data_IF_775189295876
#
_entry.id   IF_775189295876
#
_cell.length_a   1.000
_cell.length_b   1.000
_cell.length_c   1.000
_cell.angle_alpha   90.00
_cell.angle_beta   90.00
_cell.angle_gamma   90.00
#
_symmetry.space_group_name_H-M   'P 1'
#
loop_
_entity.id
_entity.type
_entity.pdbx_description
1 polymer ?
#
# COMPACT_ATOMS: atom_id res chain seq x y z
N UNK A 1 -34.48 -80.49 -1.10
CA UNK A 1 -34.20 -80.47 0.66
C UNK A 1 -32.79 -80.54 0.71
N UNK A 2 -32.51 -79.94 1.16
CA UNK A 2 -30.56 -79.71 2.11
C UNK A 2 -30.07 -81.00 1.73
N UNK A 3 -28.73 -80.64 1.00
CA UNK A 3 -27.16 -81.83 1.46
C UNK A 3 -26.64 -80.63 1.87
N UNK A 4 -25.90 -81.30 2.87
CA UNK A 4 -25.10 -80.51 3.68
C UNK A 4 -23.63 -81.02 3.32
N UNK A 5 -22.51 -80.38 3.91
CA UNK A 5 -21.64 -80.52 4.43
C UNK A 5 -19.98 -80.85 3.58
N UNK A 6 -18.93 -80.75 3.66
CA UNK A 6 -18.71 -80.51 5.14
C UNK A 6 -16.65 -79.83 4.97
N UNK A 7 -16.85 -78.94 6.56
CA UNK A 7 -14.98 -78.93 7.12
C UNK A 7 -14.27 -78.22 6.56
N UNK A 8 -13.49 -77.26 7.33
CA UNK A 8 -12.03 -77.12 7.16
C UNK A 8 -11.57 -75.58 7.48
N UNK A 9 -11.45 -75.22 8.87
CA UNK A 9 -10.15 -75.85 9.47
C UNK A 9 -9.75 -74.51 10.63
N UNK A 10 -9.64 -74.77 11.85
CA UNK A 10 -8.98 -74.10 12.84
C UNK A 10 -7.68 -73.26 12.46
N UNK A 11 -7.63 -72.12 12.90
CA UNK A 11 -6.32 -70.87 13.28
C UNK A 11 -6.47 -69.80 14.39
N UNK A 12 -6.38 -70.14 15.68
CA UNK A 12 -5.56 -69.24 16.73
C UNK A 12 -6.06 -67.90 16.96
N UNK A 13 -5.82 -67.01 18.27
CA UNK A 13 -6.37 -66.08 18.79
C UNK A 13 -5.31 -65.01 18.83
N UNK A 14 -5.13 -63.72 17.77
CA UNK A 14 -4.48 -63.17 17.47
C UNK A 14 -4.64 -62.06 18.60
N UNK A 15 -2.90 -62.26 19.34
CA UNK A 15 -2.77 -60.98 20.50
C UNK A 15 -2.25 -60.19 19.45
N UNK A 16 -3.36 -58.66 20.58
CA UNK A 16 -2.61 -57.40 20.13
C UNK A 16 -1.81 -56.57 21.35
N UNK A 17 -0.44 -56.30 21.25
CA UNK A 17 0.28 -56.08 21.72
C UNK A 17 0.15 -54.61 21.16
N UNK A 18 -0.52 -53.74 21.64
CA UNK A 18 -0.66 -52.37 21.69
C UNK A 18 0.49 -51.61 22.57
N UNK A 19 1.54 -51.65 21.75
CA UNK A 19 2.40 -50.94 22.55
C UNK A 19 2.39 -48.85 22.65
N UNK A 20 2.21 -48.78 24.34
CA UNK A 20 1.71 -47.37 24.51
C UNK A 20 3.03 -46.47 24.40
N UNK A 21 3.03 -46.16 23.22
CA UNK A 21 3.81 -44.56 23.12
C UNK A 21 3.58 -43.36 23.88
N UNK A 22 4.39 -42.91 24.80
CA UNK A 22 3.92 -42.09 25.55
C UNK A 22 4.11 -40.64 25.32
N UNK A 23 2.38 -40.72 25.17
CA UNK A 23 1.92 -38.79 24.40
C UNK A 23 2.62 -38.00 24.95
N UNK A 24 3.72 -37.79 25.51
CA UNK A 24 4.43 -36.78 26.45
C UNK A 24 5.21 -36.47 25.01
N UNK A 25 5.65 -37.22 24.03
CA UNK A 25 6.93 -37.30 22.92
C UNK A 25 6.10 -36.21 21.87
N UNK A 26 5.09 -36.88 21.87
CA UNK A 26 4.28 -35.46 20.94
C UNK A 26 3.92 -34.49 20.91
N UNK A 27 3.51 -34.10 22.46
CA UNK A 27 3.41 -32.81 22.86
C UNK A 27 4.54 -32.13 23.33
N UNK A 28 5.71 -32.19 23.26
CA UNK A 28 6.99 -32.03 23.18
C UNK A 28 7.24 -31.42 21.94
N UNK A 29 7.20 -32.26 20.92
CA UNK A 29 7.35 -32.00 19.09
C UNK A 29 6.13 -30.72 19.39
N UNK A 30 5.31 -30.63 19.27
CA UNK A 30 4.17 -29.87 19.09
C UNK A 30 5.00 -28.49 19.46
N UNK A 31 5.12 -28.89 20.83
CA UNK A 31 5.26 -27.13 21.54
C UNK A 31 6.95 -26.95 20.66
N UNK A 32 8.06 -27.17 20.38
CA UNK A 32 9.09 -27.09 19.66
C UNK A 32 8.45 -26.87 18.55
N UNK A 33 7.72 -26.83 17.60
CA UNK A 33 7.20 -26.70 16.06
C UNK A 33 6.61 -24.88 16.50
N UNK A 34 5.44 -24.57 17.68
CA UNK A 34 5.22 -22.95 18.01
C UNK A 34 6.27 -22.37 18.04
N UNK A 35 7.38 -22.57 18.90
CA UNK A 35 7.91 -22.30 18.97
C UNK A 35 9.38 -21.14 17.67
N UNK A 36 9.22 -22.59 17.17
CA UNK A 36 9.84 -22.05 15.87
C UNK A 36 9.36 -20.66 15.02
N UNK A 37 7.53 -21.34 14.77
CA UNK A 37 6.69 -19.75 14.27
C UNK A 37 6.65 -18.68 14.94
N UNK A 38 6.99 -18.54 16.33
CA UNK A 38 7.15 -17.53 17.16
C UNK A 38 8.58 -16.51 16.76
N UNK A 39 9.44 -17.38 16.34
CA UNK A 39 11.12 -16.69 16.06
C UNK A 39 11.23 -16.30 14.63
N UNK A 40 9.92 -16.13 13.48
CA UNK A 40 9.94 -15.74 12.33
C UNK A 40 8.68 -14.63 12.45
N UNK A 41 9.60 -13.42 12.73
CA UNK A 41 8.94 -12.30 13.06
C UNK A 41 10.23 -11.18 13.00
N UNK A 42 11.01 -11.56 11.93
CA UNK A 42 12.20 -10.03 11.41
C UNK A 42 12.08 -9.95 10.10
N UNK A 43 10.83 -9.04 9.63
CA UNK A 43 11.19 -7.98 8.72
C UNK A 43 11.52 -6.55 9.15
N UNK A 44 12.89 -6.85 9.45
CA UNK A 44 13.80 -5.67 9.39
C UNK A 44 13.42 -5.72 7.91
N UNK A 45 12.75 -4.64 7.14
CA UNK A 45 12.21 -4.29 6.01
C UNK A 45 13.55 -2.81 5.93
N UNK A 46 14.69 -3.16 6.09
CA UNK A 46 16.33 -2.54 6.31
C UNK A 46 16.76 -2.56 4.56
N UNK A 47 15.39 -3.04 3.45
CA UNK A 47 15.91 -2.47 1.91
C UNK A 47 15.19 -1.70 1.41
N UNK A 48 15.11 -0.55 1.97
CA UNK A 48 14.59 0.72 1.52
C UNK A 48 16.08 1.45 0.88
N UNK A 49 16.74 0.15 -0.06
CA UNK A 49 17.27 0.85 -1.36
C UNK A 49 17.09 2.64 -0.95
N UNK A 50 18.25 3.19 -1.35
CA UNK A 50 18.22 4.52 -1.00
C UNK A 50 18.06 5.66 -2.15
N UNK A 51 16.67 5.34 -1.15
CA UNK A 51 15.41 6.31 -2.45
C UNK A 51 15.52 7.77 -1.51
N UNK A 52 16.02 9.17 -2.63
CA UNK A 52 16.49 10.01 -2.20
C UNK A 52 15.34 10.69 -2.09
N UNK A 53 14.58 11.24 -1.17
CA UNK A 53 13.51 11.99 -0.79
C UNK A 53 13.47 13.41 -1.89
N UNK A 54 12.97 13.50 -2.66
CA UNK A 54 12.80 14.63 -3.35
C UNK A 54 11.76 15.83 -2.53
N UNK A 55 12.36 17.10 -2.40
CA UNK A 55 11.52 18.28 -2.34
C UNK A 55 11.49 19.23 -3.13
N UNK A 56 10.25 19.71 -3.60
CA UNK A 56 9.57 20.74 -4.27
C UNK A 56 9.27 21.80 -3.57
N UNK A 57 9.14 22.96 -3.88
CA UNK A 57 8.24 24.28 -3.79
C UNK A 57 7.57 24.79 -4.91
N UNK A 58 6.65 25.27 -4.91
CA UNK A 58 5.87 26.54 -5.99
C UNK A 58 5.30 27.39 -5.50
N UNK A 59 5.13 28.53 -6.02
CA UNK A 59 4.66 29.92 -5.12
C UNK A 59 4.21 30.65 -6.03
N UNK A 60 2.44 30.92 -5.86
CA UNK A 60 1.10 31.47 -6.97
C UNK A 60 1.01 32.63 -6.09
N UNK A 61 1.70 34.17 -6.39
CA UNK A 61 1.05 34.93 -5.36
C UNK A 61 1.03 35.11 -4.40
N UNK A 62 0.49 34.56 -3.78
CA UNK A 62 0.92 34.50 -1.66
C UNK A 62 0.85 33.14 -1.54
N UNK A 63 -0.18 32.71 -2.05
CA UNK A 63 0.00 30.85 -2.17
C UNK A 63 1.13 29.81 -2.53
N UNK A 64 1.99 29.39 -0.85
CA UNK A 64 3.02 28.97 -1.37
C UNK A 64 2.27 26.69 -1.33
N UNK A 65 3.17 25.78 -2.32
CA UNK A 65 2.92 25.14 -2.18
C UNK A 65 4.04 23.92 -1.89
N UNK A 66 4.27 23.17 -0.86
CA UNK A 66 5.58 22.29 -1.22
C UNK A 66 5.29 20.45 -0.89
N UNK A 67 6.28 19.75 -2.12
CA UNK A 67 5.77 18.48 -2.08
C UNK A 67 7.31 17.88 -2.02
N UNK A 68 7.44 16.77 -1.07
CA UNK A 68 8.21 16.11 -0.75
C UNK A 68 8.19 14.32 -0.64
N UNK A 69 8.54 14.15 -1.84
CA UNK A 69 7.59 12.72 -2.16
C UNK A 69 9.07 11.82 -2.66
N UNK A 70 9.05 10.54 -2.10
CA UNK A 70 9.99 9.41 -2.63
C UNK A 70 9.34 9.21 -4.21
N UNK A 71 10.17 9.12 -5.01
CA UNK A 71 10.00 9.01 -6.41
C UNK A 71 10.58 7.83 -6.91
N UNK A 72 9.97 6.71 -7.54
CA UNK A 72 10.23 5.19 -8.15
C UNK A 72 9.81 5.49 -9.74
N UNK A 73 10.52 4.63 -10.22
CA UNK A 73 9.90 4.60 -11.57
C UNK A 73 8.42 3.86 -11.62
N UNK A 74 8.14 3.21 -11.11
CA UNK A 74 6.64 2.86 -10.82
C UNK A 74 5.31 3.55 -10.19
N UNK A 75 6.01 4.20 -8.85
CA UNK A 75 5.12 5.01 -8.01
C UNK A 75 5.96 6.34 -7.78
N UNK A 76 5.00 6.76 -6.86
CA UNK A 76 5.69 8.17 -6.02
C UNK A 76 4.54 8.23 -4.77
N UNK A 77 5.29 8.62 -3.37
CA UNK A 77 4.69 8.91 -2.54
C UNK A 77 4.77 9.89 -1.65
N UNK A 78 4.42 10.66 -0.42
CA UNK A 78 4.89 11.37 0.27
C UNK A 78 3.89 12.61 0.78
N UNK A 79 4.64 13.48 1.27
CA UNK A 79 3.53 14.79 1.66
C UNK A 79 3.34 15.80 0.82
N UNK A 80 2.17 16.11 0.77
CA UNK A 80 1.82 17.61 0.05
C UNK A 80 1.16 18.26 0.99
N UNK A 81 1.90 20.17 1.11
CA UNK A 81 1.35 20.97 1.69
C UNK A 81 0.73 22.60 0.89
N UNK A 82 -0.22 22.89 1.23
CA UNK A 82 -0.69 24.56 0.43
C UNK A 82 -0.66 24.93 1.78
N UNK A 83 0.10 26.45 1.34
CA UNK A 83 -0.42 27.45 2.80
C UNK A 83 -0.67 28.60 1.70
N UNK A 84 -1.92 29.42 2.31
CA UNK A 84 -2.42 30.03 2.01
C UNK A 84 -2.34 31.06 2.70
N UNK A 85 -1.33 31.83 2.33
CA UNK A 85 -1.15 33.64 2.49
C UNK A 85 -0.63 33.78 4.17
N UNK A 86 -0.11 32.47 4.50
CA UNK A 86 0.62 31.90 5.61
C UNK A 86 -0.59 31.91 6.77
N UNK A 87 -1.97 31.98 6.48
CA UNK A 87 -2.71 31.99 7.50
C UNK A 87 -3.61 30.67 7.78
N UNK A 88 -3.90 29.67 6.95
CA UNK A 88 -4.35 28.36 6.77
C UNK A 88 -3.10 27.40 6.07
N UNK A 89 -3.24 26.64 6.33
CA UNK A 89 -2.89 25.38 5.07
C UNK A 89 -4.07 24.06 5.01
N UNK A 90 -3.60 23.29 3.68
CA UNK A 90 -3.75 21.94 3.91
C UNK A 90 -2.49 21.40 3.69
N UNK A 91 -2.87 20.16 4.58
CA UNK A 91 -1.59 19.46 4.56
C UNK A 91 -2.25 17.76 4.65
N UNK A 92 -1.36 17.36 3.93
CA UNK A 92 -1.56 15.55 3.97
C UNK A 92 -0.70 14.91 2.83
N UNK A 93 -0.90 13.61 2.50
CA UNK A 93 0.06 12.59 2.00
C UNK A 93 -0.46 12.66 0.27
N UNK A 94 0.26 11.88 -0.36
CA UNK A 94 0.20 12.37 -1.57
C UNK A 94 0.57 10.70 -1.68
N UNK A 95 -0.10 9.74 -2.74
CA UNK A 95 0.51 8.88 -3.16
C UNK A 95 0.04 8.48 -4.44
N UNK A 96 0.62 7.45 -6.06
CA UNK A 96 0.15 7.15 -6.79
C UNK A 96 1.14 6.55 -7.81
N UNK A 97 0.73 6.36 -9.26
CA UNK A 97 1.43 5.75 -10.27
C UNK A 97 2.79 7.20 -10.80
N UNK A 98 3.59 6.35 -11.41
CA UNK A 98 3.86 7.01 -12.51
C UNK A 98 4.37 5.98 -13.68
N UNK A 99 3.72 7.12 -14.99
CA UNK A 99 3.28 6.78 -15.96
C UNK A 99 3.57 7.68 -17.28
N UNK A 100 5.32 7.24 -17.55
CA UNK A 100 6.18 8.04 -18.40
C UNK A 100 6.30 9.24 -17.43
N UNK A 101 5.81 10.78 -18.35
CA UNK A 101 5.95 12.12 -17.45
C UNK A 101 5.20 12.09 -17.01
N UNK A 102 4.02 11.45 -16.37
CA UNK A 102 2.95 11.95 -15.49
C UNK A 102 3.27 11.26 -14.20
N UNK A 103 2.64 12.48 -13.20
CA UNK A 103 2.85 11.19 -11.88
C UNK A 103 0.95 11.36 -11.75
N UNK A 104 0.17 10.02 -11.76
CA UNK A 104 -1.11 10.60 -10.93
C UNK A 104 -1.35 9.80 -10.35
N UNK A 105 -2.21 10.40 -9.25
CA UNK A 105 -2.37 9.77 -7.78
C UNK A 105 -3.38 10.08 -7.37
N UNK A 106 -3.24 10.01 -5.62
CA UNK A 106 -4.30 10.65 -4.62
C UNK A 106 -3.92 11.34 -3.70
N UNK A 107 -3.91 12.65 -3.66
CA UNK A 107 -3.68 13.37 -2.43
C UNK A 107 -5.27 13.18 -1.12
N UNK A 108 -4.54 12.85 0.06
CA UNK A 108 -5.39 12.60 1.23
C UNK A 108 -5.01 13.66 2.08
N UNK A 109 -5.83 14.70 2.60
CA UNK A 109 -5.68 16.10 2.99
C UNK A 109 -6.14 16.52 4.51
N UNK A 110 -6.11 17.37 5.15
CA UNK A 110 -6.91 17.77 6.05
C UNK A 110 -6.52 19.26 5.62
N UNK A 111 -8.39 19.96 5.97
CA UNK A 111 -8.27 21.79 5.35
C UNK A 111 -8.08 22.32 6.21
N UNK A 112 -6.84 23.07 6.46
CA UNK A 112 -6.72 24.27 7.42
C UNK A 112 -6.99 23.71 8.88
N UNK A 113 -6.32 22.58 8.35
CA UNK A 113 -5.62 21.69 10.20
C UNK A 113 -6.63 21.07 10.72
N UNK A 114 -8.46 21.16 10.06
CA UNK A 114 -9.29 20.06 10.69
C UNK A 114 -9.84 18.65 10.92
N UNK A 115 -9.80 18.11 11.59
CA UNK A 115 -9.42 16.81 11.79
C UNK A 115 -10.33 16.01 10.93
N UNK A 116 -11.69 16.61 9.88
CA UNK A 116 -11.97 16.16 8.59
C UNK A 116 -10.56 15.76 7.65
N UNK A 117 -10.60 14.47 7.27
CA UNK A 117 -10.05 14.35 5.81
C UNK A 117 -10.72 14.43 4.46
N UNK A 118 -10.36 14.95 3.49
CA UNK A 118 -10.54 15.12 1.56
C UNK A 118 -9.34 14.47 1.37
N UNK A 119 -10.04 13.42 0.10
CA UNK A 119 -9.49 12.97 -0.71
C UNK A 119 -9.74 13.36 -2.45
N UNK A 120 -8.40 13.51 -2.98
CA UNK A 120 -9.00 14.33 -4.18
C UNK A 120 -7.57 13.86 -5.19
N UNK A 121 -8.10 13.59 -6.87
CA UNK A 121 -6.91 13.12 -7.60
C UNK A 121 -6.33 14.58 -8.05
N UNK A 122 -4.89 13.90 -7.51
CA UNK A 122 -3.51 14.84 -8.61
C UNK A 122 -3.16 13.99 -9.57
N UNK A 123 -2.58 15.33 -10.19
CA UNK A 123 -1.60 14.79 -11.53
C UNK A 123 -0.39 15.81 -11.87
N UNK A 124 0.92 15.37 -12.04
CA UNK A 124 1.68 16.32 -11.68
C UNK A 124 2.51 15.52 -13.23
N UNK A 125 2.62 16.30 -14.00
CA UNK A 125 3.89 16.42 -15.66
C UNK A 125 5.59 16.64 -14.78
N UNK A 126 5.68 16.04 -15.43
CA UNK A 126 7.50 16.21 -15.25
C UNK A 126 7.56 17.51 -16.90
N UNK A 127 8.60 18.26 -16.64
CA UNK A 127 9.00 18.59 -17.94
C UNK A 127 9.94 19.96 -17.28
N UNK A 128 11.19 20.05 -17.68
CA UNK A 128 11.99 20.54 -17.77
C UNK A 128 12.58 20.85 -16.05
N UNK A 129 12.64 19.52 -15.77
CA UNK A 129 13.11 19.10 -14.08
C UNK A 129 12.14 20.06 -13.22
N UNK A 130 11.17 19.93 -13.72
CA UNK A 130 9.72 20.72 -12.78
C UNK A 130 8.56 19.85 -12.92
N UNK A 131 7.95 19.89 -12.16
CA UNK A 131 6.71 19.12 -11.88
C UNK A 131 5.32 20.30 -11.77
N UNK A 132 4.75 19.85 -12.87
CA UNK A 132 3.63 21.15 -13.43
C UNK A 132 2.02 20.28 -13.31
N UNK A 133 1.53 21.02 -11.73
CA UNK A 133 0.10 20.78 -11.27
C UNK A 133 -0.89 20.80 -12.32
N UNK A 134 -1.19 19.57 -12.74
CA UNK A 134 -2.12 19.62 -13.78
C UNK A 134 -4.13 19.97 -13.32
N UNK A 135 -4.72 20.60 -13.75
CA UNK A 135 -5.87 21.26 -13.37
C UNK A 135 -7.32 20.27 -14.71
N UNK A 136 -8.28 19.08 -13.38
CA UNK A 136 -9.13 18.87 -14.46
C UNK A 136 -10.48 18.52 -14.03
N UNK A 137 -11.61 18.53 -14.71
CA UNK A 137 -12.95 18.63 -13.97
C UNK A 137 -13.30 17.11 -13.51
N UNK A 138 -13.86 17.48 -12.25
CA UNK A 138 -13.63 16.12 -11.10
C UNK A 138 -14.94 15.43 -11.55
N UNK A 139 -15.18 13.89 -11.04
CA UNK A 139 -16.43 13.39 -10.65
C UNK A 139 -16.41 12.32 -9.43
N UNK A 140 -17.31 12.06 -8.99
CA UNK A 140 -18.03 11.08 -7.85
C UNK A 140 -18.06 9.99 -8.47
N UNK A 141 -17.61 9.03 -7.83
CA UNK A 141 -17.85 7.41 -8.37
C UNK A 141 -17.93 6.72 -7.12
N UNK A 142 -18.77 5.71 -6.64
CA UNK A 142 -18.85 4.99 -5.84
C UNK A 142 -17.93 5.84 -4.13
N UNK A 143 -18.09 6.55 -4.21
CA UNK A 143 -17.76 7.97 -2.70
C UNK A 143 -16.39 8.10 -2.67
N UNK A 144 -15.92 7.95 -4.26
CA UNK A 144 -14.21 8.56 -4.49
C UNK A 144 -14.03 9.64 -5.51
N UNK A 145 -13.47 10.59 -5.43
CA UNK A 145 -13.44 11.53 -6.63
C UNK A 145 -12.48 11.13 -7.57
N UNK A 146 -12.62 11.31 -8.58
CA UNK A 146 -11.61 10.83 -9.84
C UNK A 146 -11.82 12.54 -10.76
N UNK A 147 -10.39 12.59 -11.83
CA UNK A 147 -10.83 13.42 -12.69
C UNK A 147 -11.51 12.43 -13.71
N UNK A 148 -12.47 12.93 -14.42
CA UNK A 148 -13.18 12.74 -15.40
C UNK A 148 -11.89 12.13 -16.68
N UNK A 149 -12.62 10.61 -16.85
CA UNK A 149 -11.94 9.89 -18.09
C UNK A 149 -11.66 10.66 -19.62
N UNK A 150 -13.01 11.04 -19.98
CA UNK A 150 -13.26 11.92 -21.07
C UNK A 150 -12.76 13.28 -21.20
N UNK A 151 -12.53 13.37 -20.22
CA UNK A 151 -11.40 15.38 -19.85
C UNK A 151 -10.31 15.68 -19.66
N UNK A 152 -9.69 15.41 -20.91
CA UNK A 152 -7.72 16.01 -20.83
C UNK A 152 -7.83 16.76 -19.67
N UNK A 153 -6.95 16.29 -18.82
CA UNK A 153 -6.05 17.17 -17.70
C UNK A 153 -4.97 18.43 -18.14
N UNK A 154 -5.26 19.68 -17.87
CA UNK A 154 -5.33 20.93 -18.64
C UNK A 154 -3.22 21.16 -17.40
N UNK A 155 -2.48 21.71 -18.93
CA UNK A 155 -1.22 21.50 -18.18
C UNK A 155 -0.87 23.17 -18.61
N UNK A 156 -1.34 24.28 -19.23
CA UNK A 156 -0.79 25.10 -20.01
C UNK A 156 -1.15 26.27 -18.91
N UNK A 157 -1.93 25.95 -17.89
CA UNK A 157 -2.26 27.20 -16.64
C UNK A 157 -2.65 26.66 -15.48
N UNK A 158 -1.27 26.30 -15.30
CA UNK A 158 -1.37 25.56 -14.02
C UNK A 158 -1.12 26.59 -12.70
N UNK A 159 -2.13 26.16 -11.52
CA UNK A 159 -2.22 26.75 -10.46
C UNK A 159 -0.68 26.84 -9.71
N UNK A 160 -0.31 25.54 -9.82
CA UNK A 160 1.14 25.25 -9.16
C UNK A 160 2.69 24.80 -10.31
N UNK A 161 3.34 25.34 -10.85
CA UNK A 161 5.01 25.02 -11.20
C UNK A 161 5.68 24.66 -10.11
N UNK A 162 6.19 23.37 -9.66
CA UNK A 162 7.36 22.64 -8.55
C UNK A 162 8.22 22.73 -9.00
N UNK A 163 9.22 23.64 -8.18
CA UNK A 163 10.78 23.57 -8.54
C UNK A 163 11.55 22.80 -7.64
N UNK A 164 12.46 22.12 -7.92
CA UNK A 164 12.96 21.14 -7.00
C UNK A 164 14.19 21.91 -5.98
N UNK A 165 13.64 22.29 -5.37
CA UNK A 165 14.40 22.54 -3.91
C UNK A 165 16.04 21.60 -3.73
N UNK A 166 16.90 22.14 -3.94
CA UNK A 166 18.39 21.55 -3.50
C UNK A 166 18.30 21.44 -2.13
#
# INVERSE_FOLDING_TARGET
>A
MEKEKPKSGIAAPFRNAYKFYPITGFIQLCLSLFFVLLASCNSNDERRESQVKTAYRAINKDDTASLRIRLTDKEFYGRFEINYHGAYKDSGEVTGIVKGDTLKGTCRFQRYGIETWHRIPIALLKKDNKLIMGTGSMEIYMNMTYFKKNIPIEYQNPKFVFEKIP
#
